data_IF_677549678476
#
_entry.id   IF_677549678476
#
_cell.length_a   1.000
_cell.length_b   1.000
_cell.length_c   1.000
_cell.angle_alpha   90.00
_cell.angle_beta   90.00
_cell.angle_gamma   90.00
#
_symmetry.space_group_name_H-M   'P 1'
#
loop_
_entity.id
_entity.type
_entity.pdbx_description
1 polymer ?
#
# COMPACT_ATOMS: atom_id res chain seq x y z
N UNK A 1 -32.73 -11.08 -17.08
CA UNK A 1 -32.07 -10.61 -15.71
C UNK A 1 -30.48 -9.80 -16.74
N UNK A 2 -30.27 -8.25 -16.50
CA UNK A 2 -29.45 -7.88 -17.19
C UNK A 2 -27.65 -8.61 -17.37
N UNK A 3 -27.23 -8.59 -17.70
CA UNK A 3 -25.82 -9.39 -18.13
C UNK A 3 -25.28 -9.19 -16.61
N UNK A 4 -25.19 -7.82 -16.53
CA UNK A 4 -24.16 -7.92 -15.57
C UNK A 4 -24.63 -8.56 -14.13
N UNK A 5 -26.28 -9.09 -14.24
CA UNK A 5 -26.74 -9.65 -12.86
C UNK A 5 -26.41 -11.20 -13.51
N UNK A 6 -26.52 -11.96 -14.25
CA UNK A 6 -26.89 -12.91 -15.11
C UNK A 6 -25.48 -13.61 -15.05
N UNK A 7 -24.16 -12.82 -15.74
CA UNK A 7 -22.99 -13.44 -15.99
C UNK A 7 -21.93 -13.77 -14.15
N UNK A 8 -21.62 -14.98 -13.90
CA UNK A 8 -20.89 -15.15 -13.03
C UNK A 8 -19.96 -14.00 -12.12
N UNK A 9 -19.12 -13.46 -12.79
CA UNK A 9 -18.08 -12.55 -13.00
C UNK A 9 -18.41 -11.45 -12.22
N UNK A 10 -19.48 -10.69 -13.30
CA UNK A 10 -19.61 -9.03 -13.70
C UNK A 10 -21.10 -9.07 -12.39
N UNK A 11 -21.59 -10.51 -11.71
CA UNK A 11 -22.04 -10.21 -10.70
C UNK A 11 -21.66 -9.97 -9.59
N UNK A 12 -20.17 -10.62 -9.60
CA UNK A 12 -19.83 -9.90 -8.52
C UNK A 12 -19.04 -8.36 -8.50
N UNK A 13 -19.07 -7.64 -9.38
CA UNK A 13 -18.28 -6.54 -9.42
C UNK A 13 -19.93 -6.17 -9.35
N UNK A 14 -20.67 -6.10 -10.14
CA UNK A 14 -21.97 -5.57 -9.67
C UNK A 14 -22.68 -5.69 -8.65
N UNK A 15 -22.17 -6.45 -7.39
CA UNK A 15 -22.58 -6.70 -6.21
C UNK A 15 -22.07 -5.95 -5.15
N UNK A 16 -20.47 -5.82 -5.72
CA UNK A 16 -19.62 -4.70 -4.62
C UNK A 16 -19.05 -3.62 -5.16
N UNK A 17 -19.69 -3.24 -6.61
CA UNK A 17 -19.16 -1.74 -6.57
C UNK A 17 -20.52 -0.69 -7.44
N UNK A 18 -21.37 -1.40 -8.57
CA UNK A 18 -22.87 -1.03 -9.01
C UNK A 18 -23.75 -0.82 -7.73
N UNK A 19 -24.32 -1.92 -7.38
CA UNK A 19 -25.75 -2.39 -6.83
C UNK A 19 -25.56 -2.56 -5.33
N UNK A 20 -24.70 -2.54 -4.58
CA UNK A 20 -24.05 -2.66 -3.69
C UNK A 20 -24.56 -1.44 -2.54
N UNK A 21 -25.83 -1.25 -1.74
CA UNK A 21 -26.63 -0.82 -1.23
C UNK A 21 -25.60 -0.22 0.17
N UNK A 22 -25.43 1.35 -0.16
CA UNK A 22 -24.66 2.16 0.77
C UNK A 22 -25.66 2.92 1.96
N UNK A 23 -25.27 3.60 2.68
CA UNK A 23 -26.00 4.77 3.90
C UNK A 23 -25.97 5.73 3.35
N UNK A 24 -26.95 6.10 2.88
CA UNK A 24 -27.15 7.71 2.41
C UNK A 24 -26.11 8.67 3.09
N UNK A 25 -26.04 8.77 4.25
CA UNK A 25 -25.45 9.59 5.09
C UNK A 25 -24.11 9.56 5.78
N UNK A 26 -22.87 8.50 4.83
CA UNK A 26 -21.89 8.75 5.07
C UNK A 26 -20.92 9.55 4.64
N UNK A 27 -20.07 10.71 5.14
CA UNK A 27 -19.49 11.61 5.11
C UNK A 27 -17.92 11.16 4.33
N UNK A 28 -17.35 12.16 3.69
CA UNK A 28 -15.94 11.96 2.94
C UNK A 28 -14.78 10.90 3.85
N UNK A 29 -14.90 10.88 4.87
CA UNK A 29 -14.05 9.79 5.70
C UNK A 29 -14.46 8.64 5.04
N UNK A 30 -15.37 8.20 4.88
CA UNK A 30 -15.36 6.71 3.87
C UNK A 30 -14.82 6.44 2.93
N UNK A 31 -14.58 7.97 1.95
CA UNK A 31 -13.35 6.79 0.84
C UNK A 31 -12.16 6.46 1.33
N UNK A 32 -11.91 6.42 2.27
CA UNK A 32 -10.17 6.65 2.41
C UNK A 32 -9.95 4.90 2.03
N UNK A 33 -11.19 4.06 2.36
CA UNK A 33 -10.97 3.18 1.77
C UNK A 33 -10.59 2.76 0.29
N UNK A 34 -11.21 3.46 -0.65
CA UNK A 34 -11.36 3.81 -2.15
C UNK A 34 -9.45 3.98 -2.31
N UNK A 35 -9.14 5.32 -1.37
CA UNK A 35 -7.91 5.73 -1.83
C UNK A 35 -6.59 4.77 -1.32
N UNK A 36 -7.13 4.03 -0.91
CA UNK A 36 -6.23 2.88 -0.33
C UNK A 36 -6.06 1.93 -1.41
N UNK A 37 -7.27 1.42 -1.65
CA UNK A 37 -7.10 0.68 -3.11
C UNK A 37 -6.83 1.07 -4.02
N UNK A 38 -6.42 2.87 -4.69
CA UNK A 38 -5.77 3.12 -5.16
C UNK A 38 -4.23 3.58 -5.18
N UNK A 39 -3.74 3.27 -3.87
CA UNK A 39 -2.41 3.84 -3.96
C UNK A 39 -1.75 2.18 -3.86
N UNK A 40 -2.32 1.27 -3.80
CA UNK A 40 -1.76 -0.29 -3.64
C UNK A 40 -1.67 -0.59 -5.42
N UNK A 41 -2.89 -0.09 -6.15
CA UNK A 41 -3.06 -0.16 -7.78
C UNK A 41 -1.41 0.33 -8.37
N UNK A 42 -1.47 1.54 -7.89
CA UNK A 42 -0.07 2.72 -8.25
C UNK A 42 1.38 2.04 -7.69
N UNK A 43 1.27 1.23 -6.71
CA UNK A 43 2.56 0.39 -5.97
C UNK A 43 2.68 -0.13 -6.74
N UNK A 44 1.85 -1.02 -6.61
CA UNK A 44 2.20 -2.80 -7.76
C UNK A 44 2.69 -1.93 -8.92
N UNK A 45 1.73 -1.31 -9.55
CA UNK A 45 2.18 -0.83 -11.12
C UNK A 45 4.01 -0.33 -11.21
N UNK A 46 4.20 1.11 -10.53
CA UNK A 46 4.98 1.28 -10.19
C UNK A 46 6.44 0.42 -9.69
N UNK A 47 6.03 -0.03 -9.01
CA UNK A 47 7.31 -0.96 -8.69
C UNK A 47 7.62 -2.57 -9.32
N UNK A 48 6.53 -2.49 -10.77
CA UNK A 48 7.23 -3.66 -11.48
C UNK A 48 7.90 -3.19 -12.17
N UNK A 49 7.69 -2.02 -12.79
CA UNK A 49 8.18 -1.12 -13.73
C UNK A 49 9.54 -1.02 -13.36
N UNK A 50 9.64 -0.50 -12.07
CA UNK A 50 10.84 -0.54 -11.39
C UNK A 50 11.76 -1.10 -11.08
N UNK A 51 11.20 -2.79 -10.57
CA UNK A 51 12.02 -3.75 -10.86
C UNK A 51 12.69 -4.04 -12.13
N UNK A 52 12.16 -3.82 -12.73
CA UNK A 52 13.15 -4.48 -14.29
C UNK A 52 14.14 -3.47 -14.78
N UNK A 53 14.64 -2.41 -13.72
CA UNK A 53 15.65 -1.80 -14.00
C UNK A 53 16.07 -1.61 -12.46
N UNK A 54 15.71 -2.11 -11.96
CA UNK A 54 16.61 -2.51 -10.49
C UNK A 54 17.17 -3.82 -10.81
N UNK A 55 18.78 -3.68 -9.70
CA UNK A 55 19.91 -4.56 -9.38
C UNK A 55 19.69 -5.17 -7.88
N UNK A 56 19.46 -6.27 -7.62
CA UNK A 56 19.75 -6.33 -5.91
C UNK A 56 21.22 -6.75 -5.80
N UNK A 57 22.26 -6.14 -6.20
CA UNK A 57 23.44 -6.32 -5.67
C UNK A 57 23.96 -5.21 -4.77
N UNK A 58 24.21 -5.40 -3.08
CA UNK A 58 24.68 -4.21 -2.59
C UNK A 58 26.56 -3.12 -3.51
N UNK A 59 26.94 -3.20 -4.11
CA UNK A 59 27.93 -3.01 -4.81
C UNK A 59 26.75 -1.62 -6.10
N UNK A 60 25.49 -2.43 -6.25
CA UNK A 60 25.28 -1.64 -7.39
C UNK A 60 23.68 -1.23 -7.00
N UNK A 61 23.01 -1.54 -6.14
CA UNK A 61 21.63 -1.48 -5.69
C UNK A 61 21.68 -0.05 -5.82
N UNK A 62 22.12 0.68 -5.20
CA UNK A 62 22.29 2.50 -5.57
C UNK A 62 22.57 2.79 -6.42
N UNK A 63 23.24 2.70 -7.63
CA UNK A 63 24.03 2.45 -8.92
C UNK A 63 22.49 2.38 -9.52
N UNK A 64 21.98 1.42 -9.38
CA UNK A 64 20.76 0.85 -10.19
C UNK A 64 19.81 1.96 -10.05
N UNK A 65 19.47 2.40 -8.88
CA UNK A 65 18.46 3.45 -8.40
C UNK A 65 18.94 4.68 -9.43
N UNK A 66 19.90 5.34 -9.23
CA UNK A 66 20.27 6.23 -10.00
C UNK A 66 20.40 6.36 -11.45
N UNK A 67 20.91 5.06 -12.33
CA UNK A 67 20.34 4.64 -13.36
C UNK A 67 18.92 4.94 -13.83
N UNK A 68 17.79 4.44 -12.49
CA UNK A 68 16.29 4.36 -13.19
C UNK A 68 16.23 6.08 -13.10
N UNK A 69 16.81 6.98 -12.60
CA UNK A 69 16.61 8.31 -12.61
C UNK A 69 17.05 9.30 -13.46
N UNK A 70 18.19 8.36 -14.08
CA UNK A 70 19.03 9.37 -15.02
C UNK A 70 18.48 8.73 -16.46
N UNK A 71 18.79 7.84 -16.99
CA UNK A 71 18.60 6.95 -18.25
C UNK A 71 17.61 6.15 -18.36
N UNK A 72 16.85 5.60 -17.50
CA UNK A 72 14.86 5.14 -18.36
C UNK A 72 14.63 6.17 -18.37
N UNK A 73 13.50 6.07 -19.51
CA UNK A 73 13.05 7.06 -19.92
C UNK A 73 11.82 6.94 -18.95
N UNK A 74 11.28 8.44 -18.53
CA UNK A 74 9.71 8.89 -17.17
C UNK A 74 10.92 7.99 -15.72
N UNK A 75 11.70 7.08 -15.68
CA UNK A 75 12.26 6.58 -14.45
C UNK A 75 12.18 7.59 -13.46
N UNK A 76 12.82 8.78 -13.34
CA UNK A 76 12.44 9.73 -12.24
C UNK A 76 11.08 9.79 -11.99
N UNK A 77 10.35 9.91 -12.72
CA UNK A 77 8.89 10.61 -12.39
C UNK A 77 8.07 9.17 -12.04
N UNK A 78 8.60 7.36 -12.45
CA UNK A 78 7.93 6.72 -11.91
C UNK A 78 8.12 5.76 -10.36
N UNK A 79 9.90 6.48 -10.06
CA UNK A 79 10.42 6.61 -9.06
C UNK A 79 9.45 7.77 -7.99
N UNK A 80 9.47 8.74 -8.22
CA UNK A 80 9.13 9.69 -7.01
C UNK A 80 7.40 9.51 -7.25
N UNK A 81 6.87 9.09 -8.05
CA UNK A 81 5.46 8.28 -7.96
C UNK A 81 5.27 7.43 -6.82
N UNK A 82 6.22 6.21 -6.96
CA UNK A 82 6.66 5.43 -6.09
C UNK A 82 6.76 5.36 -4.71
N UNK A 83 7.78 6.59 -4.59
CA UNK A 83 8.13 7.12 -3.03
C UNK A 83 7.12 7.67 -2.57
N UNK A 84 6.61 8.79 -3.15
CA UNK A 84 5.86 9.99 -2.62
C UNK A 84 4.22 9.06 -2.12
N UNK A 85 3.79 8.02 -3.03
CA UNK A 85 2.47 7.44 -3.21
C UNK A 85 3.00 6.69 -1.57
N UNK A 86 3.74 5.71 -1.53
CA UNK A 86 4.11 4.70 -0.13
C UNK A 86 3.54 6.01 1.12
N UNK A 87 4.16 7.39 1.37
CA UNK A 87 3.74 8.67 1.97
C UNK A 87 2.33 8.03 2.15
N UNK A 88 1.60 8.75 1.09
CA UNK A 88 0.29 8.98 1.07
C UNK A 88 -0.80 7.54 1.46
N UNK A 89 0.07 6.44 1.27
CA UNK A 89 -0.45 4.85 1.55
C UNK A 89 -0.60 5.04 3.23
N UNK A 90 0.56 5.50 3.93
CA UNK A 90 0.02 5.48 5.68
C UNK A 90 -0.40 6.96 6.38
N UNK A 91 -0.25 8.02 5.08
CA UNK A 91 -1.21 8.76 5.71
C UNK A 91 -3.27 8.43 5.64
N UNK A 92 -3.29 8.14 4.05
CA UNK A 92 -4.59 7.48 4.30
C UNK A 92 -4.95 6.77 5.13
N UNK A 93 -3.88 5.19 5.30
CA UNK A 93 -4.22 4.35 6.35
C UNK A 93 -4.23 4.44 7.66
N UNK A 94 -4.01 6.28 8.26
CA UNK A 94 -4.03 6.71 9.42
C UNK A 94 -5.13 7.42 9.53
N UNK A 95 -5.37 8.11 8.66
CA UNK A 95 -7.15 8.65 8.00
C UNK A 95 -8.46 7.36 8.37
N UNK A 96 -7.76 6.65 7.36
CA UNK A 96 -8.90 5.41 7.69
C UNK A 96 -8.85 4.83 8.97
N UNK A 97 -8.11 4.23 9.53
CA UNK A 97 -7.71 3.66 11.05
C UNK A 97 -8.43 4.81 12.32
N UNK A 98 -8.47 5.96 12.26
CA UNK A 98 -8.72 7.31 12.84
C UNK A 98 -10.40 7.50 12.88
N UNK A 99 -10.83 7.32 11.60
CA UNK A 99 -12.28 7.35 11.05
C UNK A 99 -12.73 5.66 11.78
N UNK A 100 -12.23 5.07 11.66
CA UNK A 100 -12.21 3.50 12.39
C UNK A 100 -12.53 3.51 13.71
N UNK A 101 -11.71 4.22 14.60
CA UNK A 101 -12.16 4.90 15.82
C UNK A 101 -12.84 5.66 15.88
N UNK A 102 -13.04 6.69 15.45
CA UNK A 102 -14.22 7.67 15.73
C UNK A 102 -15.59 7.02 15.51
N UNK A 103 -15.80 6.49 14.25
CA UNK A 103 -17.35 6.34 14.29
C UNK A 103 -17.21 4.72 15.26
N UNK A 104 -16.71 4.14 15.77
CA UNK A 104 -16.59 2.82 16.30
C UNK A 104 -16.94 1.57 15.48
N UNK A 105 -16.44 1.64 14.37
CA UNK A 105 -16.04 0.66 13.34
C UNK A 105 -15.85 -0.71 13.44
N UNK A 106 -15.10 -0.65 14.51
CA UNK A 106 -14.12 -1.89 15.34
C UNK A 106 -15.38 -2.97 16.31
N UNK A 107 -16.38 -1.75 16.75
CA UNK A 107 -17.63 -2.91 17.26
C UNK A 107 -18.21 -4.03 16.21
N UNK A 108 -18.95 -4.91 17.40
CA UNK A 108 -19.48 -5.85 16.54
C UNK A 108 -20.84 -5.37 15.48
N UNK A 109 -21.16 -5.58 14.42
CA UNK A 109 -20.38 -6.91 13.96
C UNK A 109 -19.38 -7.37 13.29
N UNK A 110 -18.62 -5.84 12.70
CA UNK A 110 -17.44 -5.85 12.62
C UNK A 110 -16.36 -5.89 13.08
N UNK A 111 -15.95 -6.96 14.08
CA UNK A 111 -15.28 -7.41 14.73
C UNK A 111 -13.65 -7.78 13.70
N UNK A 112 -14.50 -8.78 12.62
CA UNK A 112 -13.57 -9.82 11.86
C UNK A 112 -12.47 -8.50 10.80
N UNK A 113 -13.28 -7.63 9.93
CA UNK A 113 -13.15 -6.51 9.71
C UNK A 113 -12.08 -5.63 9.57
N UNK A 114 -12.11 -5.52 11.13
CA UNK A 114 -11.34 -5.03 11.99
C UNK A 114 -9.99 -5.73 12.23
N UNK A 115 -9.91 -6.85 12.55
CA UNK A 115 -8.95 -7.67 12.54
C UNK A 115 -8.14 -7.99 11.23
N UNK A 116 -8.52 -8.13 10.12
CA UNK A 116 -8.27 -7.94 8.89
C UNK A 116 -7.54 -6.55 8.57
N UNK A 117 -8.22 -5.63 9.11
CA UNK A 117 -7.56 -3.98 9.03
C UNK A 117 -6.07 -4.16 9.57
N UNK A 118 -5.99 -4.76 10.55
CA UNK A 118 -4.71 -4.51 11.87
C UNK A 118 -3.74 -5.50 11.13
N UNK A 119 -3.89 -6.44 10.29
CA UNK A 119 -3.28 -7.11 9.71
C UNK A 119 -2.61 -6.96 8.33
N UNK A 120 -3.56 -6.18 7.68
CA UNK A 120 -3.35 -5.11 6.73
C UNK A 120 -2.33 -4.07 6.92
N UNK A 121 -2.52 -3.73 8.14
CA UNK A 121 -1.75 -2.48 8.84
C UNK A 121 0.29 -2.84 8.79
N UNK A 122 0.17 -3.98 9.32
CA UNK A 122 1.05 -4.92 9.65
C UNK A 122 2.02 -5.48 8.59
N UNK A 123 1.64 -5.67 7.81
CA UNK A 123 1.86 -6.55 6.20
C UNK A 123 2.36 -5.09 5.17
N UNK A 124 1.49 -3.44 5.58
CA UNK A 124 2.22 -2.58 4.90
C UNK A 124 3.26 -2.01 5.24
N UNK A 125 3.26 -2.01 6.81
CA UNK A 125 4.40 -1.61 7.39
C UNK A 125 5.79 -2.28 6.85
N UNK A 126 5.48 -3.57 7.19
CA UNK A 126 6.64 -4.66 6.88
C UNK A 126 7.46 -4.54 5.37
N UNK A 127 6.26 -4.57 4.32
CA UNK A 127 6.04 -3.77 2.71
C UNK A 127 7.43 -3.02 3.03
N UNK A 128 6.69 -1.48 3.38
CA UNK A 128 7.20 -0.21 2.84
C UNK A 128 8.79 -0.36 3.53
N UNK A 129 9.30 -0.73 5.30
CA UNK A 129 10.31 -0.98 5.50
C UNK A 129 11.17 -1.64 4.43
N UNK A 130 10.72 -2.84 3.97
CA UNK A 130 11.67 -3.60 2.88
C UNK A 130 11.73 -3.13 1.72
N UNK A 131 11.20 -2.15 1.29
CA UNK A 131 10.97 -1.02 0.12
C UNK A 131 12.09 -0.24 0.55
N UNK A 132 12.30 0.38 1.59
CA UNK A 132 13.21 1.56 2.09
C UNK A 132 14.45 1.03 2.20
N UNK A 133 14.37 -0.50 2.17
CA UNK A 133 15.81 -1.19 2.13
C UNK A 133 16.60 -0.98 0.57
N UNK A 134 15.51 -1.49 -0.08
CA UNK A 134 16.46 -1.59 -1.61
C UNK A 134 16.94 -0.30 -2.26
N UNK A 135 16.79 1.14 -2.09
CA UNK A 135 17.86 2.27 -2.60
C UNK A 135 19.18 1.76 -1.66
N UNK A 136 19.78 0.85 -0.83
CA UNK A 136 20.60 1.14 0.20
C UNK A 136 21.38 2.17 -0.01
N UNK A 137 21.18 3.36 0.65
CA UNK A 137 21.06 4.63 0.95
C UNK A 137 21.94 4.67 2.58
N UNK A 138 22.46 5.67 2.65
CA UNK A 138 22.97 5.70 4.53
C UNK A 138 21.84 5.13 5.25
N UNK A 139 20.51 5.99 5.16
CA UNK A 139 19.39 6.13 5.93
C UNK A 139 18.81 4.18 5.79
N UNK A 140 18.88 3.56 4.75
CA UNK A 140 18.62 2.27 4.37
C UNK A 140 18.95 1.76 4.98
N UNK A 141 20.49 1.73 5.17
CA UNK A 141 21.75 0.64 5.93
C UNK A 141 21.48 0.62 7.40
N UNK A 142 21.29 1.85 7.73
CA UNK A 142 21.36 1.84 9.48
C UNK A 142 19.91 1.66 9.65
N UNK A 143 19.14 2.01 8.86
CA UNK A 143 17.31 1.70 8.96
C UNK A 143 17.24 0.04 9.22
N UNK A 144 18.16 -0.29 8.62
CA UNK A 144 17.77 -2.26 8.34
C UNK A 144 18.44 -2.48 9.36
N UNK A 145 19.56 -2.08 9.50
CA UNK A 145 20.40 -2.51 10.97
C UNK A 145 19.72 -2.37 12.16
N UNK A 146 19.32 -1.22 12.88
CA UNK A 146 18.45 -1.44 13.97
C UNK A 146 16.94 -1.93 13.60
N UNK A 147 16.20 -2.28 12.94
CA UNK A 147 15.07 -2.54 12.59
C UNK A 147 15.09 -4.25 12.87
N UNK A 148 16.31 -4.85 12.24
CA UNK A 148 16.63 -6.34 12.28
C UNK A 148 17.23 -6.44 13.89
N UNK A 149 17.68 -5.70 14.02
CA UNK A 149 18.41 -5.94 15.51
C UNK A 149 17.37 -5.86 16.90
N UNK A 150 16.23 -5.36 16.70
CA UNK A 150 15.36 -5.60 17.65
C UNK A 150 14.87 -7.35 17.74
N UNK A 151 14.96 -8.27 17.05
CA UNK A 151 14.58 -9.38 17.18
C UNK A 151 15.84 -9.56 17.88
N UNK A 152 17.45 -9.33 18.07
CA UNK A 152 18.04 -9.74 19.55
C UNK A 152 17.93 -9.96 20.51
N UNK A 153 16.52 -8.77 21.02
CA UNK A 153 16.31 -8.97 21.81
C UNK A 153 15.03 -10.22 22.57
N UNK A 154 14.95 -10.96 21.86
CA UNK A 154 14.12 -12.40 21.82
C UNK A 154 15.01 -13.26 22.81
N UNK A 155 15.14 -13.87 24.11
CA UNK A 155 16.00 -14.78 24.82
C UNK A 155 15.94 -16.03 24.48
#
# INVERSE_FOLDING_TARGET
>A
MRILKSNPILGLANSYIIDNPEPANISYMWNFGSLLGLCLVIQILTGIFLAMHYCPNVDLAFASVEHIMRDVNYGWAIRYVHANTASFFFLFMYFHVGRGLYYGSYKSPRILPWSIGVIILILTMATAFLGYVLPYGQMSLWGATVITNLLSAIP
#
